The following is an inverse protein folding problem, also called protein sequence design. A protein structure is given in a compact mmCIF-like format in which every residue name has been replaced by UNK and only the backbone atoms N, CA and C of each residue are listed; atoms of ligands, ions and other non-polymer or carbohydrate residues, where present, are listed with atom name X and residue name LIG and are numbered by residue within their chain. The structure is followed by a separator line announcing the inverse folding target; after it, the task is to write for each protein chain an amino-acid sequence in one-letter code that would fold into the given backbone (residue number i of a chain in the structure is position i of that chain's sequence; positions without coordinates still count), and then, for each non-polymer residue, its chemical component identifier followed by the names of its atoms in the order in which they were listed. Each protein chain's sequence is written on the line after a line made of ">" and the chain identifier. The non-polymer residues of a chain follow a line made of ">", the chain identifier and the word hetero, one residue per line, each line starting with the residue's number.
data_IF_306740398369
#
_entry.id   IF_306740398369
#
_cell.length_a   1.000
_cell.length_b   1.000
_cell.length_c   1.000
_cell.angle_alpha   90.00
_cell.angle_beta   90.00
_cell.angle_gamma   90.00
#
_symmetry.space_group_name_H-M   'P 1'
#
loop_
_entity.id
_entity.type
_entity.pdbx_description
1 polymer ?
#
# COMPACT_ATOMS: atom_id res chain seq x y z
N UNK A 1 14.57 -16.56 -3.11
CA UNK A 1 13.88 -15.69 -2.67
C UNK A 1 14.15 -15.01 -1.29
N UNK A 2 13.76 -13.75 -1.75
CA UNK A 2 14.24 -12.80 -0.96
C UNK A 2 13.51 -13.19 0.94
N UNK A 3 14.01 -12.96 2.07
CA UNK A 3 13.35 -12.86 3.15
C UNK A 3 12.92 -11.27 3.56
N UNK A 4 13.49 -10.12 3.12
CA UNK A 4 13.21 -8.82 3.22
C UNK A 4 14.01 -7.95 2.27
N UNK A 5 13.55 -6.94 1.93
CA UNK A 5 14.44 -5.70 1.13
C UNK A 5 13.95 -4.81 1.44
N UNK A 6 14.68 -3.70 1.25
CA UNK A 6 14.46 -2.57 1.23
C UNK A 6 15.03 -1.06 0.54
N UNK A 7 14.44 -0.43 0.07
CA UNK A 7 14.68 0.76 -1.48
C UNK A 7 14.41 2.13 -0.77
N UNK A 8 15.23 2.93 -0.98
CA UNK A 8 15.05 4.78 -0.30
C UNK A 8 15.04 5.03 -1.92
N UNK A 9 14.09 6.41 -1.95
CA UNK A 9 14.19 6.98 -2.90
C UNK A 9 14.19 8.80 -2.01
N UNK A 10 14.46 9.80 -2.74
CA UNK A 10 14.66 10.91 -2.56
C UNK A 10 13.47 11.68 -3.26
N UNK A 11 12.58 11.99 -2.57
CA UNK A 11 11.42 13.33 -3.21
C UNK A 11 11.45 14.28 -2.97
N UNK A 12 11.41 15.55 -3.62
CA UNK A 12 11.62 16.39 -3.49
C UNK A 12 10.31 17.21 -2.86
N UNK A 13 9.57 16.72 -1.91
CA UNK A 13 8.22 17.52 -1.26
C UNK A 13 8.70 17.17 0.01
N UNK A 14 7.37 17.58 0.79
CA UNK A 14 7.24 17.74 1.76
C UNK A 14 6.77 16.74 2.35
N UNK A 15 7.00 15.93 4.04
CA UNK A 15 6.37 14.55 4.19
C UNK A 15 4.80 14.16 3.95
N UNK A 16 4.49 15.21 4.41
CA UNK A 16 3.08 15.54 4.18
C UNK A 16 2.19 15.06 3.06
N UNK A 17 3.16 15.92 2.01
CA UNK A 17 2.56 15.87 0.62
C UNK A 17 3.13 14.24 0.40
N UNK A 18 3.81 13.64 0.77
CA UNK A 18 4.41 12.90 0.13
C UNK A 18 3.58 11.10 1.43
N UNK A 19 3.19 11.52 2.28
CA UNK A 19 2.39 10.55 2.88
C UNK A 19 0.78 10.76 2.49
N UNK A 20 0.31 11.96 2.09
CA UNK A 20 -1.35 12.38 1.71
C UNK A 20 -1.27 11.05 0.07
N UNK A 21 -0.04 11.33 -0.79
CA UNK A 21 -0.42 10.57 -2.12
C UNK A 21 -0.23 8.81 -1.61
N UNK A 22 0.99 8.74 -0.62
CA UNK A 22 0.77 7.22 0.07
C UNK A 22 -0.20 6.56 0.70
N UNK A 23 -1.24 7.70 1.02
CA UNK A 23 -2.44 7.01 1.63
C UNK A 23 -3.85 6.88 0.83
N UNK A 24 -3.23 7.96 -0.33
CA UNK A 24 -4.53 8.05 -1.20
C UNK A 24 -4.75 6.69 -2.14
N UNK A 25 -4.89 5.70 -1.63
CA UNK A 25 -4.77 4.53 -2.15
C UNK A 25 -6.03 4.05 -3.61
N UNK A 26 -7.69 4.88 -3.48
CA UNK A 26 -8.23 5.45 -4.34
C UNK A 26 -7.56 5.61 -5.82
N UNK A 27 -6.92 6.21 -5.93
CA UNK A 27 -6.13 7.23 -6.83
C UNK A 27 -4.42 5.88 -7.17
N UNK A 28 -3.90 5.40 -6.72
CA UNK A 28 -3.51 4.67 -7.07
C UNK A 28 -3.22 4.12 -8.48
N UNK A 29 -4.23 4.26 -9.11
CA UNK A 29 -4.21 3.10 -10.32
C UNK A 29 -4.29 4.22 -11.41
N UNK A 30 -4.11 5.53 -11.42
CA UNK A 30 -3.72 6.72 -11.81
C UNK A 30 -2.28 6.87 -12.39
N UNK A 31 -1.45 6.35 -11.49
CA UNK A 31 0.08 6.47 -11.77
C UNK A 31 0.87 5.67 -11.12
N UNK A 32 0.56 4.60 -10.04
CA UNK A 32 1.08 2.63 -9.78
C UNK A 32 0.70 2.08 -10.97
N UNK A 33 1.55 2.01 -12.10
CA UNK A 33 1.34 1.84 -13.26
C UNK A 33 0.66 -0.10 -13.23
N UNK A 34 1.64 -0.48 -12.33
CA UNK A 34 1.39 -2.08 -12.20
C UNK A 34 0.02 -2.50 -10.84
N UNK A 35 -0.83 -1.16 -10.56
CA UNK A 35 -1.75 -0.98 -10.03
C UNK A 35 -2.99 -0.95 -11.32
N UNK A 36 -3.68 -1.85 -11.20
CA UNK A 36 -4.95 -1.87 -12.13
C UNK A 36 -6.39 -1.52 -11.26
N UNK A 37 -6.33 -1.49 -10.18
CA UNK A 37 -7.24 -2.04 -9.62
C UNK A 37 -7.25 -1.45 -7.89
N UNK A 38 -7.74 -0.53 -7.42
CA UNK A 38 -7.77 -0.58 -5.92
C UNK A 38 -9.16 -0.19 -4.93
N UNK A 39 -9.89 -1.27 -4.05
CA UNK A 39 -10.80 -0.91 -3.58
C UNK A 39 -10.81 -0.55 -1.87
N UNK A 40 -11.22 0.38 -0.98
CA UNK A 40 -10.98 0.78 0.40
C UNK A 40 -12.41 -0.51 0.97
N UNK A 41 -12.12 -1.22 1.41
CA UNK A 41 -12.64 -2.07 2.48
C UNK A 41 -13.18 -1.51 3.56
N UNK A 42 -12.46 -1.04 4.16
CA UNK A 42 -12.73 -0.31 5.98
C UNK A 42 -12.08 0.69 5.62
N UNK A 43 -12.60 2.13 6.75
CA UNK A 43 -11.83 3.12 7.26
C UNK A 43 -11.84 2.81 8.56
N UNK A 44 -11.17 3.87 9.31
CA UNK A 44 -11.18 3.96 10.87
C UNK A 44 -12.17 5.48 11.07
N UNK A 45 -12.09 6.11 12.52
CA UNK A 45 -12.78 6.88 12.66
C UNK A 45 -12.63 8.35 12.49
N UNK A 46 -11.63 8.39 11.42
CA UNK A 46 -11.15 9.94 11.14
C UNK A 46 -10.76 9.61 9.79
N UNK A 47 -11.77 8.40 8.87
CA UNK A 47 -11.84 8.72 7.34
C UNK A 47 -10.66 8.15 6.58
N UNK A 48 -9.60 7.23 7.26
CA UNK A 48 -8.31 7.01 6.85
C UNK A 48 -8.95 4.78 6.68
N UNK A 49 -7.97 4.97 5.18
CA UNK A 49 -8.24 3.59 4.92
C UNK A 49 -7.50 2.50 5.19
N UNK A 50 -7.62 1.39 6.61
CA UNK A 50 -7.60 0.35 7.08
C UNK A 50 -7.41 -1.01 6.77
N UNK A 51 -7.98 -1.49 5.47
CA UNK A 51 -8.13 -2.47 4.97
C UNK A 51 -8.66 -1.98 3.28
N UNK A 52 -7.82 -2.42 2.10
CA UNK A 52 -7.81 -1.96 0.68
C UNK A 52 -7.09 -3.25 -0.04
N UNK A 53 -8.18 -3.33 -1.02
CA UNK A 53 -8.03 -4.77 -1.88
C UNK A 53 -7.18 -4.25 -3.05
N UNK A 54 -6.64 -5.07 -3.39
CA UNK A 54 -5.72 -4.68 -4.63
C UNK A 54 -5.77 -5.55 -5.89
N UNK A 55 -5.78 -4.96 -7.35
CA UNK A 55 -5.65 -5.92 -8.80
C UNK A 55 -4.29 -5.12 -8.89
N UNK A 56 -3.38 -5.97 -8.88
CA UNK A 56 -1.81 -5.84 -9.44
C UNK A 56 -1.32 -6.71 -10.91
N UNK A 57 -0.68 -6.30 -12.06
CA UNK A 57 -0.39 -6.83 -12.62
C UNK A 57 1.10 -7.16 -12.11
N UNK A 58 1.21 -8.80 -12.31
CA UNK A 58 2.34 -9.10 -11.61
C UNK A 58 2.51 -10.40 -12.62
N UNK A 59 3.95 -10.86 -12.63
CA UNK A 59 4.21 -12.17 -13.22
C UNK A 59 3.75 -12.35 -14.96
N UNK A 60 3.31 -11.72 -14.91
CA UNK A 60 2.39 -11.39 -16.96
C UNK A 60 1.15 -11.54 -16.48
N UNK A 61 0.37 -11.73 -15.03
CA UNK A 61 -1.05 -11.92 -15.31
C UNK A 61 -1.78 -10.83 -14.28
N UNK A 62 -2.87 -11.16 -13.58
CA UNK A 62 -3.19 -10.04 -12.68
C UNK A 62 -3.60 -10.65 -10.90
N UNK A 63 -3.23 -10.41 -10.70
CA UNK A 63 -3.15 -10.74 -8.91
C UNK A 63 -3.96 -10.18 -8.17
N UNK A 64 -4.69 -10.48 -6.93
CA UNK A 64 -5.61 -9.82 -5.83
C UNK A 64 -4.49 -10.07 -4.42
N UNK A 65 -4.69 -8.79 -3.88
CA UNK A 65 -4.22 -9.01 -2.52
C UNK A 65 -4.91 -7.99 -1.73
N UNK A 66 -4.95 -7.85 -0.33
CA UNK A 66 -5.54 -7.55 0.87
C UNK A 66 -4.63 -7.15 1.95
N UNK A 67 -4.33 -5.48 2.18
CA UNK A 67 -3.64 -5.11 2.75
C UNK A 67 -4.44 -4.59 4.07
N UNK A 68 -3.65 -4.85 5.06
CA UNK A 68 -4.37 -4.19 7.01
C UNK A 68 -3.17 -3.00 7.04
N UNK A 69 -3.36 -1.51 7.28
CA UNK A 69 -2.54 -0.65 7.36
C UNK A 69 -2.60 -0.30 9.09
N UNK A 70 -1.74 0.17 9.29
CA UNK A 70 -1.09 0.79 10.77
C UNK A 70 -1.01 2.17 10.49
N UNK A 71 -1.78 3.22 11.34
CA UNK A 71 -1.27 4.49 11.52
C UNK A 71 -0.84 5.00 12.01
N UNK A 72 -0.39 4.07 13.21
CA UNK A 72 0.08 4.46 14.93
C UNK A 72 1.66 5.55 14.96
N UNK A 73 2.14 5.69 14.15
CA UNK A 73 3.39 6.30 13.87
C UNK A 73 3.20 7.61 12.62
N UNK A 74 1.97 7.70 12.11
CA UNK A 74 1.81 8.31 10.80
C UNK A 74 1.77 10.06 11.44
N UNK A 75 2.16 10.70 10.33
CA UNK A 75 3.03 10.45 9.16
C UNK A 75 4.44 9.76 8.72
N UNK A 76 5.20 9.94 10.06
CA UNK A 76 6.56 9.39 9.62
C UNK A 76 6.32 7.58 9.58
N UNK A 77 5.63 6.96 10.01
CA UNK A 77 5.64 5.65 9.58
C UNK A 77 4.16 4.70 9.17
N UNK A 78 3.74 4.71 7.94
CA UNK A 78 2.89 3.75 7.51
C UNK A 78 3.42 2.17 7.62
N UNK A 79 2.65 1.35 8.25
CA UNK A 79 3.16 0.19 8.15
C UNK A 79 1.68 -0.78 7.30
N UNK A 80 2.01 -2.10 6.86
CA UNK A 80 0.92 -2.72 6.57
C UNK A 80 1.35 -4.25 6.38
N UNK A 81 0.59 -5.14 6.43
CA UNK A 81 0.57 -6.72 6.29
C UNK A 81 -0.54 -7.23 4.99
N UNK A 82 0.05 -8.04 4.84
CA UNK A 82 -1.17 -8.70 3.79
C UNK A 82 -2.32 -9.46 4.80
N UNK A 83 -3.48 -9.64 5.17
CA UNK A 83 -4.83 -10.32 5.12
C UNK A 83 -5.13 -10.99 4.54
N UNK A 84 -4.96 -11.41 2.52
CA UNK A 84 -5.24 -11.90 1.96
C UNK A 84 -4.62 -11.83 1.12
N UNK A 85 -4.66 -13.20 0.18
CA UNK A 85 -4.02 -12.88 -1.34
C UNK A 85 -4.26 -14.64 -2.23
N UNK A 86 -4.14 -13.88 -3.64
CA UNK A 86 -4.19 -15.06 -4.43
C UNK A 86 -3.10 -15.95 -4.63
N UNK A 87 -1.94 -15.38 -4.77
CA UNK A 87 -0.62 -15.92 -4.75
C UNK A 87 0.34 -15.65 -4.06
N UNK A 88 0.88 -14.27 -3.51
CA UNK A 88 1.74 -14.18 -2.69
C UNK A 88 1.72 -14.88 -1.55
N UNK A 89 2.03 -15.35 -0.69
CA UNK A 89 2.13 -15.94 0.68
C UNK A 89 2.11 -14.74 1.48
N UNK A 90 2.74 -14.40 1.99
CA UNK A 90 2.87 -12.64 3.17
C UNK A 90 3.33 -11.73 2.35
N UNK A 91 3.28 -10.83 2.49
CA UNK A 91 3.30 -8.96 2.13
C UNK A 91 3.48 -8.67 3.57
N UNK A 92 4.88 -7.92 4.29
CA UNK A 92 4.50 -6.91 5.78
C UNK A 92 5.50 -6.30 5.11
N UNK A 93 5.76 -4.52 5.53
CA UNK A 93 5.90 -3.52 5.14
C UNK A 93 5.60 -1.88 6.26
N UNK A 94 6.92 -1.34 5.51
CA UNK A 94 6.22 -0.03 6.38
C UNK A 94 7.17 1.04 5.64
N UNK A 95 6.36 2.22 5.13
CA UNK A 95 7.25 3.77 4.60
C UNK A 95 7.86 4.16 6.04
N UNK A 96 9.11 4.73 6.18
CA UNK A 96 9.72 5.10 6.69
C UNK A 96 10.90 5.86 6.60
#
# INVERSE_FOLDING_TARGET
>A
MVDSGSESVVVMAGLDACFSVATDFENYPEWAHDVKQTTVLTRDASGRPTVVEFRASALGRSTHYTLEYDYAQAPNKLSWHMSDGDIMRSIIGSYA
#
